data_IF_603088808120
#
_entry.id   IF_603088808120
#
_cell.length_a   1.000
_cell.length_b   1.000
_cell.length_c   1.000
_cell.angle_alpha   90.00
_cell.angle_beta   90.00
_cell.angle_gamma   90.00
#
_symmetry.space_group_name_H-M   'P 1'
#
loop_
_entity.id
_entity.type
_entity.pdbx_description
1 polymer ?
#
# COMPACT_ATOMS: atom_id res chain seq x y z
N UNK A 1 5.79 6.93 89.16
CA UNK A 1 6.38 8.31 88.54
C UNK A 1 6.63 7.60 87.18
N UNK A 2 5.34 7.80 85.98
CA UNK A 2 5.72 6.92 84.45
C UNK A 2 6.12 7.94 83.93
N UNK A 3 7.20 7.67 83.55
CA UNK A 3 7.90 8.81 81.71
C UNK A 3 6.72 7.99 80.88
N UNK A 4 6.48 9.53 79.89
CA UNK A 4 6.01 8.56 78.52
C UNK A 4 7.10 9.71 77.72
N UNK A 5 7.84 8.55 77.05
CA UNK A 5 8.45 8.60 75.59
C UNK A 5 7.19 8.54 74.61
N UNK A 6 7.73 10.14 73.61
CA UNK A 6 7.05 10.48 72.68
C UNK A 6 8.22 9.78 71.29
N UNK A 7 7.29 9.03 70.44
CA UNK A 7 7.50 8.45 69.09
C UNK A 7 7.27 9.82 68.19
N UNK A 8 8.42 10.48 67.80
CA UNK A 8 8.75 11.09 66.39
C UNK A 8 8.51 9.88 65.10
N UNK A 9 7.19 10.23 64.24
CA UNK A 9 7.41 9.40 63.03
C UNK A 9 7.41 10.70 61.93
N UNK A 10 8.82 9.96 61.40
CA UNK A 10 9.31 11.04 60.39
C UNK A 10 8.27 10.45 58.77
N UNK A 11 7.81 11.65 58.22
CA UNK A 11 7.22 11.42 57.13
C UNK A 11 8.52 11.37 56.36
N UNK A 12 8.79 10.76 55.25
CA UNK A 12 9.77 11.19 54.13
C UNK A 12 8.77 10.99 53.09
N UNK A 13 8.53 12.30 52.43
CA UNK A 13 8.10 12.70 51.03
C UNK A 13 8.65 12.33 50.29
N UNK A 14 8.12 11.27 49.37
CA UNK A 14 8.65 10.99 48.17
C UNK A 14 8.61 12.37 47.16
N UNK A 15 9.42 13.06 46.47
CA UNK A 15 9.36 13.71 45.55
C UNK A 15 9.56 12.93 44.10
N UNK A 16 8.32 12.46 43.78
CA UNK A 16 8.46 11.64 42.63
C UNK A 16 8.68 13.05 41.22
N UNK A 17 10.04 13.06 40.54
CA UNK A 17 10.08 13.91 38.97
C UNK A 17 9.05 13.50 38.34
N UNK A 18 8.26 14.06 38.06
CA UNK A 18 7.12 13.58 36.49
C UNK A 18 8.24 14.45 35.85
N UNK A 19 8.95 13.74 34.83
CA UNK A 19 9.57 14.06 33.63
C UNK A 19 8.37 14.38 32.59
N UNK A 20 7.73 15.70 32.50
CA UNK A 20 7.59 16.06 31.20
C UNK A 20 8.07 15.76 30.21
N UNK A 21 7.47 14.87 28.95
CA UNK A 21 8.25 15.04 27.66
C UNK A 21 7.44 16.34 27.29
N UNK A 22 8.80 16.57 26.48
CA UNK A 22 8.93 17.59 26.11
C UNK A 22 7.67 16.99 24.27
N UNK A 23 6.96 17.66 23.94
CA UNK A 23 6.68 17.76 22.83
C UNK A 23 7.17 17.23 21.57
N UNK A 24 7.17 16.15 21.08
CA UNK A 24 7.91 15.91 19.69
C UNK A 24 7.65 16.72 18.79
N UNK A 25 8.96 17.26 18.30
CA UNK A 25 8.65 18.43 16.85
C UNK A 25 7.77 17.61 16.14
N UNK A 26 6.77 18.59 15.74
CA UNK A 26 5.89 18.35 15.33
C UNK A 26 6.13 18.41 13.65
N UNK A 27 6.13 16.95 13.30
CA UNK A 27 6.34 16.54 11.73
C UNK A 27 5.70 17.39 10.72
N UNK A 28 6.41 17.75 9.94
CA UNK A 28 5.87 18.40 9.09
C UNK A 28 4.85 17.53 7.91
N UNK A 29 3.23 17.81 7.89
CA UNK A 29 2.62 17.18 6.81
C UNK A 29 3.33 17.48 5.66
N UNK A 30 2.98 16.85 4.68
CA UNK A 30 2.98 16.84 2.99
C UNK A 30 4.77 17.13 2.62
N UNK A 31 5.30 17.14 3.37
CA UNK A 31 6.76 17.16 2.80
C UNK A 31 7.43 15.85 2.74
N UNK A 32 7.89 15.55 1.43
CA UNK A 32 8.04 14.44 1.21
C UNK A 32 10.36 14.10 1.55
N UNK A 33 10.76 13.42 1.98
CA UNK A 33 11.93 12.94 2.10
C UNK A 33 12.53 11.74 1.67
N UNK A 34 13.72 11.44 1.12
CA UNK A 34 14.46 10.03 1.32
C UNK A 34 13.68 9.22 1.77
N UNK A 35 14.07 7.90 2.60
CA UNK A 35 13.77 6.89 3.10
C UNK A 35 14.98 5.96 3.34
N UNK A 36 14.89 5.60 1.77
CA UNK A 36 15.60 3.94 1.77
C UNK A 36 16.22 3.94 -0.04
N UNK A 37 17.85 3.67 -0.30
CA UNK A 37 18.06 3.81 -1.64
C UNK A 37 18.46 2.53 -1.45
N UNK A 38 19.48 1.91 -1.11
CA UNK A 38 20.21 1.05 -0.97
C UNK A 38 19.26 -0.13 -1.66
N UNK A 39 20.06 -0.91 -2.85
CA UNK A 39 19.65 -2.23 -3.12
C UNK A 39 18.65 -2.22 -4.19
N UNK A 40 18.19 -1.13 -4.73
CA UNK A 40 17.09 -1.31 -5.25
C UNK A 40 17.28 -0.79 -7.12
N UNK A 41 16.12 -1.39 -7.48
CA UNK A 41 16.84 -1.33 -9.07
C UNK A 41 15.48 -0.25 -9.89
N UNK A 42 15.22 0.09 -11.00
CA UNK A 42 14.24 0.89 -11.62
C UNK A 42 13.40 -0.06 -11.73
N UNK A 43 13.07 -1.30 -10.94
CA UNK A 43 12.00 -1.75 -10.99
C UNK A 43 11.05 -2.36 -9.49
N UNK A 44 11.42 -0.87 -8.79
CA UNK A 44 10.88 -0.98 -7.57
C UNK A 44 9.32 -0.90 -7.47
N UNK A 45 8.94 -1.25 -7.04
CA UNK A 45 7.29 -1.41 -7.37
C UNK A 45 7.06 -2.15 -5.77
N UNK A 46 5.20 -2.07 -5.77
CA UNK A 46 4.37 -3.19 -4.43
C UNK A 46 4.85 -2.86 -3.22
N UNK A 47 5.10 -1.33 -2.54
CA UNK A 47 5.40 -1.38 -1.19
C UNK A 47 4.02 -1.66 -0.39
N UNK A 48 4.06 -2.49 0.45
CA UNK A 48 2.78 -2.91 1.44
C UNK A 48 3.60 -2.37 3.20
N UNK A 49 3.05 -2.38 4.25
CA UNK A 49 3.27 -2.60 5.41
C UNK A 49 2.23 -3.61 6.05
N UNK A 50 3.28 -4.30 6.69
CA UNK A 50 2.46 -5.59 7.58
C UNK A 50 1.56 -4.62 8.73
N UNK A 51 0.70 -5.73 9.73
CA UNK A 51 0.33 -5.26 10.69
C UNK A 51 1.26 -4.68 11.89
N UNK A 52 2.46 -4.60 12.01
CA UNK A 52 3.43 -4.30 12.85
C UNK A 52 4.33 -3.25 12.05
N UNK A 53 3.56 -2.58 11.24
CA UNK A 53 3.94 -1.35 10.47
C UNK A 53 5.76 -1.87 9.89
N UNK A 54 5.91 -3.24 9.60
CA UNK A 54 7.00 -3.87 8.49
C UNK A 54 7.07 -3.51 7.31
N UNK A 55 7.75 -2.58 6.27
CA UNK A 55 7.65 -2.15 5.09
C UNK A 55 8.38 -3.35 3.82
N UNK A 56 7.26 -3.79 3.09
CA UNK A 56 7.88 -4.68 1.99
C UNK A 56 8.19 -3.54 0.71
N UNK A 57 8.25 -4.21 -0.41
CA UNK A 57 8.97 -4.16 -1.67
C UNK A 57 9.18 -4.49 -2.73
N UNK A 58 8.79 -4.85 -3.95
CA UNK A 58 9.52 -5.62 -4.97
C UNK A 58 10.33 -4.85 -5.48
N UNK A 59 11.54 -5.33 -6.25
CA UNK A 59 12.35 -5.06 -7.09
C UNK A 59 14.00 -4.41 -6.39
N UNK A 60 14.25 -5.60 -5.45
CA UNK A 60 15.53 -5.41 -4.85
C UNK A 60 16.65 -6.26 -5.17
N UNK A 61 17.70 -5.52 -6.34
CA UNK A 61 18.74 -6.32 -6.86
C UNK A 61 18.49 -7.40 -8.17
N UNK A 62 17.35 -8.09 -8.06
CA UNK A 62 16.35 -8.69 -9.31
C UNK A 62 14.89 -8.83 -9.21
N UNK A 63 14.05 -9.04 -9.84
CA UNK A 63 12.87 -8.39 -10.34
C UNK A 63 11.72 -9.56 -9.47
N UNK A 64 12.64 -11.14 -8.57
CA UNK A 64 11.83 -11.61 -8.20
C UNK A 64 12.09 -11.54 -6.85
N UNK A 65 13.42 -10.46 -6.35
CA UNK A 65 12.80 -10.17 -4.80
C UNK A 65 12.40 -9.21 -4.36
N UNK A 66 11.47 -9.55 -2.85
CA UNK A 66 11.02 -8.66 -2.01
C UNK A 66 12.13 -8.33 -1.62
N UNK A 67 11.92 -6.63 -0.98
CA UNK A 67 12.83 -6.43 0.14
C UNK A 67 11.78 -6.59 1.60
N UNK A 68 12.44 -6.62 2.63
CA UNK A 68 11.97 -5.89 3.87
C UNK A 68 13.06 -5.09 4.47
N UNK A 69 12.40 -3.70 4.78
CA UNK A 69 12.92 -2.66 4.62
C UNK A 69 12.79 -1.80 6.75
N UNK A 70 13.53 -2.03 7.30
CA UNK A 70 13.75 -2.00 8.93
C UNK A 70 13.02 0.13 8.41
N UNK A 71 12.91 0.56 10.01
CA UNK A 71 12.25 1.90 10.23
C UNK A 71 13.70 3.00 10.26
N UNK A 72 14.89 2.71 10.01
CA UNK A 72 15.74 2.93 9.78
C UNK A 72 16.41 3.26 8.53
N UNK A 73 15.35 2.12 7.48
CA UNK A 73 15.67 2.37 5.94
C UNK A 73 16.19 1.48 5.52
N UNK A 74 17.16 0.88 6.31
CA UNK A 74 17.91 -0.97 5.54
C UNK A 74 17.04 -1.62 4.92
N UNK A 75 17.45 -1.64 3.96
CA UNK A 75 16.72 -2.61 2.75
C UNK A 75 17.06 -4.13 2.82
N UNK A 76 16.83 -5.70 2.96
CA UNK A 76 17.20 -6.68 2.88
C UNK A 76 16.27 -7.33 2.46
N UNK A 77 17.22 -8.57 1.78
CA UNK A 77 16.32 -9.43 0.27
C UNK A 77 15.08 -10.25 2.05
N UNK A 78 13.96 -10.29 1.68
CA UNK A 78 13.26 -10.89 2.68
C UNK A 78 12.84 -12.83 1.83
N UNK A 79 12.38 -12.74 0.77
CA UNK A 79 11.95 -13.44 -0.27
C UNK A 79 12.37 -13.43 -1.54
N UNK A 80 12.58 -14.76 -2.19
CA UNK A 80 13.28 -14.36 -3.61
C UNK A 80 11.99 -15.69 -4.44
N UNK A 81 10.78 -14.58 -4.95
CA UNK A 81 9.98 -15.82 -5.77
C UNK A 81 10.60 -17.13 -7.46
N UNK A 82 9.77 -18.02 -7.44
CA UNK A 82 10.35 -18.87 -7.99
C UNK A 82 10.50 -18.19 -9.17
N UNK A 83 11.17 -19.06 -9.85
CA UNK A 83 12.08 -18.45 -11.28
C UNK A 83 11.04 -18.17 -12.68
N UNK A 84 11.27 -17.13 -13.13
CA UNK A 84 10.25 -16.86 -14.24
C UNK A 84 9.32 -15.87 -13.41
N UNK A 85 9.41 -15.72 -12.19
CA UNK A 85 8.88 -14.48 -11.83
C UNK A 85 9.09 -13.60 -11.78
N UNK A 86 8.04 -12.33 -11.78
CA UNK A 86 8.67 -10.72 -11.30
C UNK A 86 7.66 -10.35 -10.60
N UNK A 87 7.91 -9.86 -9.16
CA UNK A 87 6.62 -9.22 -8.29
C UNK A 87 6.68 -8.03 -8.49
N UNK A 88 5.46 -7.85 -8.40
CA UNK A 88 4.60 -6.23 -8.79
C UNK A 88 4.41 -5.70 -7.42
N UNK A 89 2.33 -5.32 -7.35
CA UNK A 89 2.00 -5.09 -6.32
C UNK A 89 1.89 -5.79 -4.76
N UNK A 90 2.26 -5.38 -3.99
CA UNK A 90 2.02 -6.55 -2.78
C UNK A 90 0.65 -5.71 -1.80
N UNK A 91 -0.34 -6.52 -1.06
CA UNK A 91 -0.87 -6.53 -0.06
C UNK A 91 -0.83 -7.99 1.11
N UNK A 92 -1.41 -7.30 2.11
CA UNK A 92 -1.91 -8.15 3.16
C UNK A 92 -3.37 -8.11 3.24
N UNK A 93 -3.41 -9.45 3.35
CA UNK A 93 -4.75 -9.94 3.91
C UNK A 93 -4.88 -9.66 5.76
N UNK A 94 -6.42 -9.63 6.47
CA UNK A 94 -5.99 -9.15 7.80
C UNK A 94 -5.31 -10.68 9.03
N UNK A 95 -5.31 -11.60 8.29
CA UNK A 95 -4.52 -12.80 8.67
C UNK A 95 -2.92 -12.73 9.11
N UNK A 96 -2.45 -11.55 8.26
CA UNK A 96 -1.04 -10.69 7.26
C UNK A 96 -0.03 -11.72 6.91
N UNK A 97 -1.25 -12.57 6.33
CA UNK A 97 -0.59 -13.00 4.58
C UNK A 97 -0.16 -11.91 3.27
N UNK A 98 1.06 -12.16 3.24
CA UNK A 98 1.15 -11.42 1.70
C UNK A 98 0.82 -12.02 0.43
N UNK A 99 0.39 -11.48 -0.20
CA UNK A 99 -0.27 -11.25 -1.95
C UNK A 99 0.63 -10.71 -2.74
N UNK A 100 1.26 -11.44 -3.55
CA UNK A 100 2.20 -10.59 -4.61
C UNK A 100 1.39 -10.80 -6.32
N UNK A 101 1.31 -9.63 -6.77
CA UNK A 101 0.65 -9.97 -8.45
C UNK A 101 2.06 -10.46 -9.08
N UNK A 102 2.34 -11.59 -9.66
CA UNK A 102 3.49 -11.77 -10.48
C UNK A 102 3.07 -11.36 -12.25
N UNK A 103 3.72 -10.25 -12.20
CA UNK A 103 3.74 -9.36 -13.86
C UNK A 103 3.84 -10.46 -15.27
N UNK A 104 5.01 -11.57 -14.75
CA UNK A 104 5.64 -12.45 -15.98
C UNK A 104 4.50 -13.97 -15.61
N UNK A 105 4.16 -14.21 -14.82
CA UNK A 105 4.00 -15.62 -14.78
C UNK A 105 2.23 -16.17 -14.51
N UNK A 106 1.73 -15.04 -14.70
CA UNK A 106 0.30 -14.80 -14.68
C UNK A 106 -0.66 -15.24 -13.64
N UNK A 107 0.30 -15.10 -12.76
CA UNK A 107 -0.07 -15.52 -11.49
C UNK A 107 -0.19 -14.43 -9.87
N UNK A 108 -0.75 -15.20 -8.75
CA UNK A 108 -1.42 -14.33 -7.85
C UNK A 108 -0.12 -15.48 -6.70
N UNK A 109 0.70 -14.97 -6.07
CA UNK A 109 0.91 -15.69 -4.87
C UNK A 109 0.27 -15.59 -3.58
N UNK A 110 0.80 -15.94 -2.93
CA UNK A 110 0.28 -16.17 -1.47
C UNK A 110 1.58 -16.66 -0.29
N UNK A 111 2.14 -15.94 0.23
CA UNK A 111 3.39 -15.87 0.86
C UNK A 111 2.92 -15.73 2.82
N UNK A 112 3.31 -16.65 3.66
CA UNK A 112 3.34 -16.96 4.72
C UNK A 112 4.83 -16.19 5.24
N UNK A 113 4.57 -14.43 5.69
CA UNK A 113 5.75 -13.66 5.99
C UNK A 113 6.60 -14.61 7.28
N UNK A 114 5.63 -15.45 8.12
CA UNK A 114 6.78 -16.12 9.59
C UNK A 114 7.05 -17.72 8.94
N UNK A 115 7.12 -18.00 7.88
CA UNK A 115 7.93 -19.20 7.92
C UNK A 115 8.53 -18.74 6.27
N UNK A 116 8.01 -17.35 5.73
CA UNK A 116 8.74 -17.29 3.91
C UNK A 116 7.98 -18.56 2.90
N UNK A 117 7.13 -19.00 3.36
CA UNK A 117 6.51 -20.20 2.42
C UNK A 117 5.92 -19.61 1.32
N UNK A 118 6.73 -19.85 -0.13
CA UNK A 118 5.50 -19.12 -1.06
C UNK A 118 4.61 -20.36 -1.83
N UNK A 119 2.68 -20.41 -1.83
CA UNK A 119 2.26 -20.65 -2.47
C UNK A 119 1.27 -20.25 -3.39
N UNK A 120 1.16 -20.83 -4.58
CA UNK A 120 0.47 -20.37 -5.70
C UNK A 120 -1.30 -20.12 -5.27
N UNK A 121 -1.64 -18.56 -4.90
CA UNK A 121 -3.29 -18.71 -4.89
C UNK A 121 -4.04 -18.81 -5.62
N UNK A 122 -3.61 -18.46 -7.34
CA UNK A 122 -3.85 -18.56 -8.05
C UNK A 122 -3.26 -18.60 -9.65
N UNK A 123 -3.66 -19.39 -10.65
CA UNK A 123 -2.76 -18.89 -11.63
C UNK A 123 -4.03 -19.09 -13.38
N UNK A 124 -4.29 -17.71 -13.82
CA UNK A 124 -5.06 -18.02 -14.92
C UNK A 124 -4.50 -17.66 -15.84
N UNK A 125 -4.11 -18.44 -16.79
CA UNK A 125 -3.17 -18.20 -18.28
C UNK A 125 -4.23 -17.30 -19.72
N UNK A 126 -5.11 -16.59 -19.10
CA UNK A 126 -5.95 -15.60 -19.73
C UNK A 126 -5.49 -14.09 -19.34
N UNK A 127 -4.34 -13.90 -17.72
CA UNK A 127 -4.20 -12.99 -17.44
C UNK A 127 -2.83 -12.80 -18.29
N UNK A 128 -2.37 -11.30 -18.78
CA UNK A 128 -2.12 -10.73 -19.39
C UNK A 128 -0.25 -10.47 -18.20
N UNK A 129 -0.30 -9.44 -17.57
CA UNK A 129 0.71 -8.89 -16.63
C UNK A 129 -0.18 -8.55 -15.52
N UNK A 130 -0.69 -9.21 -14.51
CA UNK A 130 -0.76 -8.93 -12.87
C UNK A 130 -0.06 -7.65 -12.37
N UNK A 131 -1.01 -6.47 -12.41
CA UNK A 131 0.33 -5.50 -11.73
C UNK A 131 -0.05 -4.69 -10.34
N UNK A 132 -1.34 -4.41 -9.99
CA UNK A 132 -1.40 -4.27 -8.54
C UNK A 132 -2.73 -5.36 -7.99
N UNK A 133 -3.17 -5.09 -6.86
CA UNK A 133 -3.84 -6.01 -5.99
C UNK A 133 -4.25 -4.63 -5.08
N UNK A 134 -5.91 -5.19 -4.85
CA UNK A 134 -6.78 -4.43 -3.94
C UNK A 134 -7.40 -6.20 -3.02
N UNK A 135 -7.64 -5.59 -1.73
CA UNK A 135 -8.59 -6.63 -0.89
C UNK A 135 -9.84 -6.13 -0.37
N UNK A 136 -10.70 -7.00 -0.53
CA UNK A 136 -12.03 -6.07 0.24
C UNK A 136 -11.82 -7.02 1.86
N UNK A 137 -13.35 -6.90 2.32
CA UNK A 137 -12.86 -7.18 4.06
C UNK A 137 -13.16 -8.49 4.12
N UNK A 138 -13.73 -8.76 3.31
CA UNK A 138 -13.59 -10.52 2.78
C UNK A 138 -13.06 -11.65 2.16
N UNK A 139 -11.88 -10.45 2.10
CA UNK A 139 -10.98 -11.78 1.62
C UNK A 139 -10.67 -11.79 -0.08
N UNK A 140 -11.81 -11.40 -1.00
CA UNK A 140 -11.79 -11.60 -2.25
C UNK A 140 -10.75 -10.35 -2.51
N UNK A 141 -9.54 -11.20 -3.26
CA UNK A 141 -8.86 -9.72 -4.35
C UNK A 141 -9.30 -9.43 -5.57
N UNK A 142 -8.93 -8.17 -5.87
CA UNK A 142 -8.79 -7.71 -7.20
C UNK A 142 -7.81 -7.28 -7.67
N UNK A 143 -7.39 -7.71 -8.89
CA UNK A 143 -6.20 -7.56 -9.77
C UNK A 143 -6.34 -6.27 -10.99
N UNK A 144 -5.88 -5.86 -11.52
CA UNK A 144 -5.45 -5.24 -12.62
C UNK A 144 -4.19 -5.92 -13.20
N UNK A 145 -4.63 -5.74 -14.34
CA UNK A 145 -3.94 -6.56 -15.67
C UNK A 145 -3.83 -6.00 -16.93
N UNK A 146 -2.71 -5.46 -16.90
CA UNK A 146 -2.13 -4.22 -18.28
C UNK A 146 -2.41 -5.18 -19.50
N UNK A 147 -2.34 -4.96 -20.81
CA UNK A 147 -1.34 -5.14 -21.58
C UNK A 147 -0.43 -4.32 -22.52
N UNK A 148 0.59 -3.90 -21.83
CA UNK A 148 1.40 -2.89 -21.89
C UNK A 148 1.27 -2.57 -23.88
N UNK A 149 1.99 -3.97 -24.15
CA UNK A 149 2.56 -3.66 -25.81
C UNK A 149 1.15 -3.40 -26.75
N UNK A 150 0.14 -3.61 -26.12
CA UNK A 150 -1.08 -3.38 -27.21
C UNK A 150 -1.96 -1.90 -26.03
N UNK A 151 -1.76 -1.68 -25.16
CA UNK A 151 -2.23 -0.40 -24.32
C UNK A 151 -3.71 -0.21 -24.01
N UNK A 152 -3.78 -2.01 -23.46
CA UNK A 152 -5.22 -2.64 -22.98
C UNK A 152 -4.89 -2.78 -21.74
N UNK A 153 -6.12 -3.13 -21.04
CA UNK A 153 -5.95 -4.33 -19.80
C UNK A 153 -7.49 -4.56 -19.68
N UNK A 154 -7.26 -5.72 -18.60
CA UNK A 154 -8.81 -5.90 -17.80
C UNK A 154 -8.51 -6.34 -16.44
N UNK A 155 -9.68 -6.64 -15.67
CA UNK A 155 -9.72 -6.80 -14.16
C UNK A 155 -10.38 -7.93 -13.87
N UNK A 156 -9.39 -8.55 -12.50
CA UNK A 156 -10.06 -10.06 -12.40
C UNK A 156 -10.68 -9.95 -10.48
N UNK A 157 -11.58 -10.50 -10.65
CA UNK A 157 -12.33 -10.78 -8.94
C UNK A 157 -11.49 -12.57 -8.78
N UNK A 158 -10.72 -12.46 -7.62
CA UNK A 158 -10.30 -13.81 -7.30
C UNK A 158 -11.06 -13.94 -5.80
N UNK A 159 -11.92 -15.08 -5.96
CA UNK A 159 -12.68 -15.24 -4.93
C UNK A 159 -12.11 -15.83 -3.44
N UNK A 160 -13.08 -15.86 -2.74
CA UNK A 160 -12.16 -16.61 -1.30
C UNK A 160 -11.45 -18.24 -1.62
N UNK A 161 -12.08 -18.94 -2.24
CA UNK A 161 -11.75 -19.95 -2.81
C UNK A 161 -10.46 -20.36 -3.70
N UNK A 162 -10.25 -19.27 -4.29
CA UNK A 162 -8.88 -19.05 -5.32
C UNK A 162 -9.26 -19.18 -6.59
N UNK A 163 -10.63 -19.06 -6.99
CA UNK A 163 -11.19 -19.14 -8.02
C UNK A 163 -11.31 -17.53 -8.97
N UNK A 164 -10.49 -17.78 -9.85
CA UNK A 164 -10.35 -16.26 -11.06
C UNK A 164 -11.85 -16.26 -11.89
N UNK A 165 -12.18 -15.15 -11.49
CA UNK A 165 -13.59 -14.40 -12.76
C UNK A 165 -12.73 -13.06 -13.29
N UNK A 166 -13.16 -12.89 -14.63
CA UNK A 166 -12.79 -11.73 -15.41
C UNK A 166 -13.85 -10.51 -14.97
N UNK A 167 -13.65 -9.75 -14.65
CA UNK A 167 -14.61 -9.04 -14.41
C UNK A 167 -14.81 -7.79 -15.40
N UNK A 168 -13.89 -7.61 -16.13
CA UNK A 168 -13.98 -6.40 -17.26
C UNK A 168 -13.00 -6.89 -18.51
N UNK A 169 -13.31 -6.18 -19.51
CA UNK A 169 -12.17 -6.23 -20.69
C UNK A 169 -12.44 -5.30 -21.57
N UNK A 170 -11.53 -4.71 -22.54
CA UNK A 170 -11.60 -3.88 -23.33
C UNK A 170 -11.22 -2.64 -22.41
N UNK A 171 -10.24 -2.14 -21.75
CA UNK A 171 -9.84 -1.32 -20.71
C UNK A 171 -8.68 -0.86 -21.36
N UNK A 172 -8.15 -0.01 -21.12
CA UNK A 172 -6.65 0.75 -20.99
C UNK A 172 -5.78 0.26 -20.22
N UNK A 173 -5.12 0.20 -20.12
CA UNK A 173 -3.37 0.57 -19.48
C UNK A 173 -4.16 0.01 -17.86
N UNK A 174 -4.86 -0.95 -17.48
CA UNK A 174 -4.92 -0.71 -16.01
C UNK A 174 -3.67 -1.20 -15.21
N UNK A 175 -3.96 -0.42 -13.74
CA UNK A 175 -2.64 -0.44 -13.07
C UNK A 175 -2.91 -0.18 -11.63
N UNK A 176 -2.98 1.14 -11.26
CA UNK A 176 -3.16 1.19 -9.73
C UNK A 176 -4.78 0.93 -9.40
N UNK A 177 -5.47 -0.18 -8.38
CA UNK A 177 -6.49 -0.35 -8.03
C UNK A 177 -6.81 -0.15 -6.73
N UNK A 178 -7.82 0.01 -6.04
CA UNK A 178 -8.47 0.07 -4.12
C UNK A 178 -9.71 -0.02 -3.93
N UNK A 179 -9.76 -0.47 -3.16
CA UNK A 179 -11.41 -0.85 -2.41
C UNK A 179 -11.94 0.29 -1.54
N UNK A 180 -12.66 1.28 -1.66
CA UNK A 180 -13.31 1.94 -0.86
C UNK A 180 -13.45 1.46 0.43
N UNK A 181 -13.22 2.03 1.47
CA UNK A 181 -13.80 1.83 3.18
C UNK A 181 -14.46 1.11 3.48
N UNK A 182 -15.91 1.67 2.53
CA UNK A 182 -16.87 0.82 2.88
C UNK A 182 -17.33 -0.13 1.83
N UNK A 183 -16.45 -0.57 1.44
CA UNK A 183 -16.57 -1.73 0.69
C UNK A 183 -17.26 -2.20 -0.78
N UNK A 184 -17.70 -0.18 -0.97
CA UNK A 184 -18.94 -0.69 -2.05
C UNK A 184 -18.59 -0.18 -3.41
N UNK A 185 -16.93 0.37 -3.89
CA UNK A 185 -16.66 0.65 -4.37
C UNK A 185 -15.20 -0.01 -4.66
N UNK A 186 -14.67 -0.16 -6.42
CA UNK A 186 -13.51 -0.42 -6.42
C UNK A 186 -13.38 1.35 -7.00
N UNK A 187 -12.00 1.47 -7.32
CA UNK A 187 -11.50 2.11 -8.59
C UNK A 187 -10.44 1.88 -9.00
N UNK A 188 -9.91 1.80 -9.80
CA UNK A 188 -8.92 1.60 -11.20
C UNK A 188 -8.46 2.50 -11.92
N UNK A 189 -6.91 2.87 -11.95
CA UNK A 189 -6.32 3.59 -12.82
C UNK A 189 -6.33 3.27 -14.74
N UNK A 190 -6.07 3.67 -15.33
CA UNK A 190 -5.59 3.66 -16.71
C UNK A 190 -4.63 4.49 -16.72
N UNK A 191 -3.07 3.64 -17.09
CA UNK A 191 -2.08 4.94 -16.97
C UNK A 191 -1.82 5.87 -18.12
N UNK A 192 -1.76 5.06 -19.79
CA UNK A 192 -1.83 5.56 -20.29
C UNK A 192 -2.84 6.84 -21.06
N UNK A 193 -4.39 6.02 -20.65
CA UNK A 193 -5.40 6.88 -20.78
C UNK A 193 -6.16 8.19 -19.93
N UNK A 194 -4.80 7.99 -18.49
CA UNK A 194 -4.71 9.25 -17.90
C UNK A 194 -6.63 9.19 -17.07
N UNK A 195 -7.14 8.30 -16.76
CA UNK A 195 -8.32 8.15 -16.24
C UNK A 195 -8.42 7.43 -14.76
N UNK A 196 -9.70 7.86 -14.15
CA UNK A 196 -9.63 6.98 -13.14
C UNK A 196 -10.93 6.38 -13.13
N UNK A 197 -11.05 5.41 -13.21
CA UNK A 197 -12.81 4.52 -12.99
C UNK A 197 -13.32 3.93 -11.72
N UNK A 198 -14.56 3.56 -11.74
CA UNK A 198 -15.00 3.55 -10.37
C UNK A 198 -16.35 2.35 -11.10
N UNK A 199 -15.95 1.64 -9.93
CA UNK A 199 -17.16 -0.09 -10.03
C UNK A 199 -17.69 0.32 -8.85
N UNK A 200 -19.08 -0.42 -8.61
CA UNK A 200 -20.13 -0.51 -7.84
C UNK A 200 -19.40 -2.15 -7.42
N UNK A 201 -19.18 -2.20 -6.31
CA UNK A 201 -19.06 -3.93 -5.83
C UNK A 201 -20.42 -4.49 -5.29
N UNK A 202 -20.89 -5.57 -6.11
CA UNK A 202 -21.90 -6.23 -5.68
C UNK A 202 -21.35 -6.80 -4.25
N UNK A 203 -22.87 -7.41 -3.58
CA UNK A 203 -22.42 -8.56 -2.61
C UNK A 203 -21.98 -9.83 -2.37
N UNK A 204 -21.79 -10.28 -4.07
CA UNK A 204 -20.85 -11.47 -4.35
C UNK A 204 -19.84 -11.03 -4.54
N UNK A 205 -19.76 -9.53 -4.88
CA UNK A 205 -17.92 -9.33 -5.57
C UNK A 205 -18.17 -8.99 -7.02
N UNK A 206 -19.08 -9.31 -7.32
CA UNK A 206 -19.00 -8.77 -9.06
C UNK A 206 -19.36 -7.30 -9.21
N UNK A 207 -18.49 -6.64 -10.16
CA UNK A 207 -18.01 -5.41 -10.26
C UNK A 207 -19.39 -4.94 -11.65
N UNK A 208 -19.94 -4.00 -11.17
CA UNK A 208 -21.02 -3.18 -11.87
C UNK A 208 -21.15 -1.59 -12.11
N UNK A 209 -21.28 -1.29 -12.86
CA UNK A 209 -21.87 -0.10 -13.52
C UNK A 209 -20.42 0.98 -13.30
N UNK A 210 -19.68 0.66 -14.45
CA UNK A 210 -18.11 1.10 -14.84
C UNK A 210 -18.39 2.71 -15.03
N UNK A 211 -18.21 4.02 -14.62
CA UNK A 211 -17.75 5.22 -14.62
C UNK A 211 -16.74 6.08 -14.37
N UNK A 212 -16.40 7.30 -15.14
CA UNK A 212 -15.18 7.67 -15.18
C UNK A 212 -15.81 8.10 -13.52
N UNK A 213 -14.14 8.20 -12.72
CA UNK A 213 -14.39 9.08 -11.31
C UNK A 213 -13.65 9.64 -11.60
N UNK A 214 -12.36 10.46 -12.42
CA UNK A 214 -11.49 11.39 -12.95
C UNK A 214 -10.78 11.29 -13.92
N UNK A 215 -10.27 12.25 -14.53
CA UNK A 215 -9.29 12.45 -15.70
C UNK A 215 -8.64 13.92 -15.54
N UNK A 216 -7.13 13.21 -16.19
CA UNK A 216 -6.00 14.39 -15.89
C UNK A 216 -5.52 14.85 -17.39
N UNK A 217 -5.32 15.87 -17.71
CA UNK A 217 -4.92 16.37 -19.27
C UNK A 217 -3.61 15.54 -19.25
N UNK A 218 -3.00 16.15 -18.31
CA UNK A 218 -0.89 14.89 -18.24
C UNK A 218 -0.95 13.92 -17.48
N UNK A 219 0.66 13.29 -17.49
CA UNK A 219 0.91 12.65 -17.18
C UNK A 219 0.28 11.13 -16.92
N UNK A 220 0.83 9.85 -16.67
CA UNK A 220 0.49 9.03 -16.44
C UNK A 220 0.08 8.52 -14.91
N UNK A 221 -0.34 7.35 -14.69
CA UNK A 221 -0.92 7.36 -13.17
C UNK A 221 -0.12 5.82 -13.01
N UNK A 222 0.30 5.45 -11.81
CA UNK A 222 0.66 4.37 -11.46
C UNK A 222 -0.22 3.48 -10.24
N UNK A 223 0.32 3.53 -9.08
CA UNK A 223 -0.40 2.58 -7.77
C UNK A 223 -0.99 3.68 -7.05
N UNK A 224 -2.19 3.19 -6.47
CA UNK A 224 -3.18 3.95 -5.37
C UNK A 224 -3.26 3.53 -4.63
N UNK A 225 -3.76 3.80 -3.14
CA UNK A 225 -4.26 3.85 -1.73
C UNK A 225 -5.31 4.74 -1.55
N UNK A 226 -5.93 4.18 -0.60
CA UNK A 226 -7.30 4.90 0.97
C UNK A 226 -6.21 4.92 1.77
N UNK A 227 -7.14 6.78 1.92
CA UNK A 227 -7.24 6.99 3.66
C UNK A 227 -8.26 6.41 4.41
N UNK A 228 -8.59 6.54 5.76
CA UNK A 228 -10.01 5.81 6.10
C UNK A 228 -10.58 6.87 5.75
N UNK A 229 -10.86 8.26 5.49
CA UNK A 229 -12.04 8.81 4.81
C UNK A 229 -12.33 8.82 3.23
N UNK A 230 -11.56 7.79 3.09
CA UNK A 230 -11.67 7.12 1.86
C UNK A 230 -11.41 8.18 0.32
N UNK A 231 -10.70 9.10 0.88
CA UNK A 231 -9.57 9.87 0.02
C UNK A 231 -8.51 8.90 -0.70
N UNK A 232 -8.30 9.11 -2.10
CA UNK A 232 -7.60 8.38 -2.74
C UNK A 232 -6.40 9.12 -2.90
N UNK A 233 -5.31 8.35 -3.33
CA UNK A 233 -3.98 8.94 -3.06
C UNK A 233 -3.04 7.87 -4.27
N UNK A 234 -2.66 8.56 -5.53
CA UNK A 234 -2.31 8.31 -6.77
C UNK A 234 -0.99 8.49 -6.89
N UNK A 235 -0.48 7.75 -7.32
CA UNK A 235 1.31 8.53 -8.11
C UNK A 235 0.84 8.86 -9.34
N UNK A 236 1.52 9.84 -9.79
CA UNK A 236 1.81 10.45 -11.12
C UNK A 236 2.90 10.09 -11.68
N UNK A 237 3.01 8.89 -12.35
CA UNK A 237 4.07 8.97 -12.97
C UNK A 237 4.65 9.88 -14.25
N UNK A 238 5.68 10.15 -14.45
CA UNK A 238 6.16 11.29 -15.43
C UNK A 238 6.01 12.51 -14.94
N UNK A 239 5.41 13.07 -13.70
CA UNK A 239 4.93 13.83 -13.38
C UNK A 239 5.98 14.25 -11.92
N UNK A 240 5.74 13.38 -11.28
CA UNK A 240 6.92 13.09 -9.74
C UNK A 240 6.10 13.49 -8.46
N UNK A 241 4.79 12.99 -8.38
CA UNK A 241 3.90 13.60 -7.26
C UNK A 241 2.87 12.70 -7.04
N UNK A 242 2.08 12.53 -5.94
CA UNK A 242 1.37 12.08 -5.42
C UNK A 242 0.29 12.84 -5.35
N UNK A 243 -1.09 12.39 -6.06
CA UNK A 243 -1.92 13.11 -5.73
C UNK A 243 -3.35 12.73 -4.82
N UNK A 244 -3.59 13.87 -4.01
CA UNK A 244 -4.52 13.26 -3.03
C UNK A 244 -5.87 13.33 -3.46
N UNK A 245 -7.02 12.80 -4.11
CA UNK A 245 -8.55 12.37 -4.12
C UNK A 245 -9.75 13.03 -3.09
N UNK A 246 -10.46 13.53 -2.63
CA UNK A 246 -11.25 13.09 -2.44
C UNK A 246 -12.71 12.37 -2.90
N UNK A 247 -13.61 11.74 -1.92
CA UNK A 247 -14.54 10.73 -2.32
C UNK A 247 -15.71 11.43 -3.82
N UNK A 248 -14.95 12.70 -4.19
CA UNK A 248 -15.87 13.16 -4.85
C UNK A 248 -14.97 13.64 -6.02
N UNK A 249 -14.13 13.34 -6.12
CA UNK A 249 -12.86 13.30 -7.12
C UNK A 249 -12.11 14.62 -7.24
N UNK A 250 -11.90 15.57 -6.34
CA UNK A 250 -11.85 17.02 -5.72
C UNK A 250 -10.37 16.73 -5.68
N UNK A 251 -9.35 17.41 -6.12
CA UNK A 251 -7.77 17.40 -6.36
C UNK A 251 -8.30 17.99 -4.26
N UNK A 252 -7.56 17.75 -3.48
CA UNK A 252 -7.60 18.10 -2.19
C UNK A 252 -5.89 18.55 -2.05
N UNK A 253 -5.10 17.87 -2.76
CA UNK A 253 -3.47 18.02 -2.56
C UNK A 253 -2.72 16.92 -3.78
N UNK A 254 -1.54 17.85 -3.97
CA UNK A 254 -1.01 17.15 -4.73
C UNK A 254 0.85 17.19 -3.93
N UNK A 255 1.87 16.36 -3.99
CA UNK A 255 2.55 15.79 -3.19
C UNK A 255 4.33 15.97 -3.83
N UNK A 256 4.96 17.08 -4.16
CA UNK A 256 5.89 16.13 -4.36
C UNK A 256 6.91 15.08 -3.73
N UNK A 257 7.53 14.11 -4.62
CA UNK A 257 7.86 13.27 -4.23
C UNK A 257 9.69 13.01 -4.80
N UNK A 258 10.25 14.38 -4.95
CA UNK A 258 11.71 13.92 -5.39
C UNK A 258 12.22 13.20 -6.19
N UNK A 259 11.39 12.62 -7.72
CA UNK A 259 11.69 12.32 -8.66
C UNK A 259 10.56 12.06 -9.25
N UNK A 260 10.93 12.10 -10.64
CA UNK A 260 10.36 11.82 -11.86
C UNK A 260 8.53 10.43 -11.90
N UNK A 261 8.94 9.56 -11.60
CA UNK A 261 8.95 8.33 -11.91
C UNK A 261 8.05 7.52 -10.52
N UNK A 262 7.34 8.04 -9.60
CA UNK A 262 6.50 7.59 -8.80
C UNK A 262 5.76 6.06 -9.08
N UNK A 263 6.29 4.55 -8.59
CA UNK A 263 5.70 4.03 -9.04
C UNK A 263 4.00 3.31 -8.33
N UNK A 264 4.23 3.62 -6.62
CA UNK A 264 3.08 3.11 -5.70
C UNK A 264 3.65 3.24 -4.69
N UNK A 265 2.46 3.74 -3.85
CA UNK A 265 2.54 3.68 -2.26
C UNK A 265 1.95 3.05 -1.16
N UNK A 266 2.08 3.17 -0.59
CA UNK A 266 1.75 3.00 0.70
C UNK A 266 1.58 3.57 2.10
N UNK A 267 0.60 3.27 3.54
CA UNK A 267 0.62 3.80 4.09
C UNK A 267 1.36 3.10 5.51
N UNK A 268 2.04 3.30 6.10
CA UNK A 268 2.42 2.57 7.29
C UNK A 268 2.80 3.48 8.24
N UNK A 269 4.25 3.01 9.06
CA UNK A 269 4.79 4.03 10.50
C UNK A 269 3.14 3.51 11.93
N UNK A 270 3.77 4.38 12.82
CA UNK A 270 3.29 3.72 13.99
C UNK A 270 1.71 3.74 14.24
N UNK A 271 1.37 4.74 13.32
CA UNK A 271 -0.08 5.70 13.29
C UNK A 271 -1.00 5.02 12.14
N UNK A 272 -0.31 4.76 11.06
CA UNK A 272 -0.51 4.76 9.83
C UNK A 272 -1.17 5.70 8.81
N UNK A 273 0.03 6.87 9.81
CA UNK A 273 -0.01 7.84 8.73
C UNK A 273 1.23 8.62 8.20
N UNK A 274 2.31 7.72 7.80
CA UNK A 274 3.72 7.65 7.20
C UNK A 274 3.36 6.94 5.80
N UNK A 275 2.80 7.97 5.07
CA UNK A 275 3.50 7.21 3.43
C UNK A 275 4.34 7.15 2.73
N UNK A 276 4.87 5.71 2.44
CA UNK A 276 6.36 5.18 1.84
C UNK A 276 5.67 5.53 -0.04
N UNK A 277 6.54 6.00 -0.97
CA UNK A 277 6.47 6.04 -1.78
C UNK A 277 7.60 5.20 -3.07
N UNK A 278 7.51 4.08 -3.75
CA UNK A 278 8.55 3.59 -4.63
C UNK A 278 8.62 4.51 -6.03
N UNK A 279 9.98 4.89 -5.85
CA UNK A 279 10.31 5.82 -7.11
C UNK A 279 11.78 4.98 -7.99
N UNK A 280 11.10 4.97 -9.23
CA UNK A 280 12.00 3.78 -9.98
C UNK A 280 13.12 4.86 -10.47
N UNK A 281 13.05 6.04 -10.81
CA UNK A 281 14.08 6.53 -11.67
C UNK A 281 15.42 6.82 -10.73
N UNK A 282 15.01 7.33 -9.57
CA UNK A 282 16.17 7.49 -8.24
C UNK A 282 16.46 5.98 -7.39
N UNK A 283 15.57 4.99 -7.47
CA UNK A 283 15.89 4.16 -7.47
C UNK A 283 15.59 3.41 -5.42
N UNK A 284 14.48 4.54 -5.36
CA UNK A 284 14.56 4.45 -3.82
C UNK A 284 13.13 4.61 -3.44
N UNK A 285 12.91 4.55 -1.84
CA UNK A 285 11.76 4.99 -0.83
C UNK A 285 12.28 6.29 -0.86
N UNK A 286 10.70 7.42 -0.68
CA UNK A 286 10.55 8.19 -0.47
C UNK A 286 9.63 8.45 0.64
N UNK A 287 9.23 8.85 1.68
CA UNK A 287 8.50 8.99 2.67
C UNK A 287 8.17 10.40 3.17
N UNK A 288 6.86 10.70 3.34
CA UNK A 288 5.98 11.74 3.92
C UNK A 288 4.90 11.42 4.87
N UNK A 289 4.51 12.38 5.74
CA UNK A 289 3.41 12.55 6.59
C UNK A 289 1.98 13.19 6.51
N UNK A 290 1.39 12.22 6.82
CA UNK A 290 -0.23 12.59 6.21
C UNK A 290 -1.20 12.91 7.60
N UNK A 291 -2.61 13.26 7.24
CA UNK A 291 -3.51 13.93 8.68
C UNK A 291 -4.03 12.45 8.74
N UNK A 292 -4.26 11.64 7.94
CA UNK A 292 -5.20 10.59 8.37
C UNK A 292 -4.64 9.55 7.96
N UNK A 293 -4.88 8.36 8.82
CA UNK A 293 -3.99 6.56 8.53
C UNK A 293 -4.72 6.10 7.48
N UNK A 294 -3.97 5.45 6.99
CA UNK A 294 -4.16 4.48 5.39
C UNK A 294 -5.17 3.78 6.21
N UNK A 295 -6.18 2.89 5.44
CA UNK A 295 -7.56 1.90 5.16
C UNK A 295 -6.93 0.76 5.69
N UNK A 296 -5.76 0.26 5.41
CA UNK A 296 -5.47 -1.09 5.77
C UNK A 296 -4.90 -1.14 7.16
N UNK A 297 -3.93 0.11 7.49
CA UNK A 297 -3.71 -0.04 9.16
C UNK A 297 -4.90 -0.02 9.86
N UNK A 298 -5.84 0.73 9.60
CA UNK A 298 -6.75 1.34 10.01
C UNK A 298 -7.95 -0.70 10.29
N UNK A 299 -7.68 -1.27 9.04
CA UNK A 299 -8.48 -2.47 9.21
C UNK A 299 -7.77 -3.27 10.08
N UNK A 300 -6.67 -3.35 10.48
CA UNK A 300 -5.77 -4.28 11.30
C UNK A 300 -5.82 -4.20 13.15
N UNK A 301 -6.08 -2.56 12.80
CA UNK A 301 -6.49 -1.57 14.60
C UNK A 301 -7.70 -2.34 14.57
N UNK A 302 -8.12 -2.05 14.02
CA UNK A 302 -10.40 -2.90 14.28
C UNK A 302 -10.17 -3.98 14.68
N UNK A 303 -9.37 -5.30 14.12
CA UNK A 303 -9.53 -6.27 14.27
C UNK A 303 -8.87 -6.91 15.70
N UNK A 304 -8.91 -6.09 16.46
CA UNK A 304 -7.31 -5.97 17.65
C UNK A 304 -8.59 -5.91 18.74
#
# INVERSE_FOLDING_TARGET
MISRGSLVVGVLAWMGSVAVALPSRSETLWLAKPFSSEGFTGGIEGPACDRNGVLFCVGFGDPRNIARVTPDGRAERFVTLPEGSAGNGIRFDRSGRMYVADYTAHKIHRIDPATRGIVQRVHEARMNQPNDLAIAADGTLYASDPNWKDSTGQLWRIDTQGKAHREAEGMGTTNGIEVSPDGKRLYVNESIQRRIWVFDIQADGHLERRRIFKEFPDHGFDGMRCDVDGNLYVTRHGKGTVVKLSPTAEILREIDVLGPHPTNLCFGGTDGCTVYVTEAHEKRLVSFRVDRPGLEWARWKAAR
#
